data_IF_767481600645
#
_entry.id   IF_767481600645
#
_cell.length_a   1.000
_cell.length_b   1.000
_cell.length_c   1.000
_cell.angle_alpha   90.00
_cell.angle_beta   90.00
_cell.angle_gamma   90.00
#
_symmetry.space_group_name_H-M   'P 1'
#
loop_
_entity.id
_entity.type
_entity.pdbx_description
1 polymer ?
#
# COMPACT_ATOMS: atom_id res chain seq x y z
N UNK A 1 -21.23 0.82 -22.02
CA UNK A 1 -21.00 -0.59 -21.21
C UNK A 1 -19.42 -0.47 -21.89
N UNK A 2 -18.09 0.18 -21.20
CA UNK A 2 -17.25 0.13 -21.28
C UNK A 2 -16.43 -1.06 -20.80
N UNK A 3 -16.04 -1.82 -22.08
CA UNK A 3 -15.09 -3.09 -21.29
C UNK A 3 -14.14 -2.60 -20.93
N UNK A 4 -13.98 -2.75 -19.86
CA UNK A 4 -12.53 -2.50 -18.50
C UNK A 4 -11.38 -3.17 -19.18
N UNK A 5 -11.10 -3.78 -20.59
CA UNK A 5 -9.68 -4.91 -20.78
C UNK A 5 -9.08 -4.24 -21.33
N UNK A 6 -8.63 -2.92 -22.40
CA UNK A 6 -8.07 -2.46 -23.26
C UNK A 6 -7.07 -1.09 -22.95
N UNK A 7 -7.33 -1.04 -21.42
CA UNK A 7 -6.31 0.18 -20.73
C UNK A 7 -5.39 -0.21 -19.93
N UNK A 8 -4.79 -1.73 -20.23
CA UNK A 8 -3.64 -1.72 -18.58
C UNK A 8 -2.64 -1.75 -19.47
N UNK A 9 -1.92 -0.80 -19.78
CA UNK A 9 -0.20 -0.89 -19.96
C UNK A 9 0.40 0.89 -19.71
N UNK A 10 0.39 0.95 -18.40
CA UNK A 10 1.55 2.23 -17.52
C UNK A 10 2.90 1.75 -18.56
N UNK A 11 3.53 2.48 -19.32
CA UNK A 11 5.04 2.03 -19.79
C UNK A 11 5.68 2.38 -18.29
N UNK A 12 5.33 1.48 -17.07
CA UNK A 12 6.52 1.48 -16.03
C UNK A 12 7.31 -0.26 -15.92
N UNK A 13 8.30 0.04 -17.01
CA UNK A 13 9.83 -0.79 -17.29
C UNK A 13 10.00 -1.43 -16.32
N UNK A 14 9.77 -2.76 -16.16
CA UNK A 14 10.03 -3.61 -14.54
C UNK A 14 9.08 -3.09 -13.29
N UNK A 15 8.24 -3.25 -12.94
CA UNK A 15 7.63 -3.34 -11.94
C UNK A 15 6.58 -4.74 -11.30
N UNK A 16 7.48 -5.61 -10.38
CA UNK A 16 6.95 -6.98 -10.11
C UNK A 16 5.82 -6.65 -9.55
N UNK A 17 4.14 -7.22 -10.22
CA UNK A 17 2.92 -6.63 -9.50
C UNK A 17 3.03 -7.56 -8.30
N UNK A 18 3.07 -6.73 -6.91
CA UNK A 18 2.57 -7.38 -5.73
C UNK A 18 1.22 -6.67 -5.36
N UNK A 19 0.34 -7.65 -4.84
CA UNK A 19 -0.83 -7.46 -4.05
C UNK A 19 -0.50 -7.26 -2.78
N UNK A 20 -0.72 -5.95 -1.88
CA UNK A 20 -0.60 -5.61 -0.67
C UNK A 20 -2.04 -5.53 0.17
N UNK A 21 -2.25 -6.84 1.02
CA UNK A 21 -3.07 -6.76 1.77
C UNK A 21 -3.47 -5.92 3.40
N UNK A 22 -4.80 -5.32 3.43
CA UNK A 22 -4.38 -4.91 4.82
C UNK A 22 -5.99 -5.45 5.24
N UNK A 23 -5.77 -6.26 6.17
CA UNK A 23 -6.84 -6.30 7.44
C UNK A 23 -7.70 -5.79 8.06
N UNK A 24 -9.14 -5.35 8.05
CA UNK A 24 -9.44 -5.20 9.09
C UNK A 24 -9.66 -3.46 8.50
N UNK A 25 -10.68 -2.81 7.86
CA UNK A 25 -10.34 -1.76 7.35
C UNK A 25 -11.03 -0.60 8.26
N UNK A 26 -12.03 -0.56 9.40
CA UNK A 26 -12.94 -0.09 10.58
C UNK A 26 -12.72 1.23 10.87
N UNK A 27 -11.36 1.39 11.78
CA UNK A 27 -10.66 1.97 12.70
C UNK A 27 -9.78 3.06 12.18
N UNK A 28 -9.07 3.20 11.48
CA UNK A 28 -7.80 4.11 10.72
C UNK A 28 -7.56 4.30 9.39
N UNK A 29 -8.74 3.55 8.35
CA UNK A 29 -8.71 3.54 6.98
C UNK A 29 -9.15 4.92 6.41
N UNK A 30 -9.57 6.05 7.45
CA UNK A 30 -9.97 7.28 7.30
C UNK A 30 -9.24 7.79 6.62
N UNK A 31 -7.66 7.78 6.79
CA UNK A 31 -6.65 8.24 6.21
C UNK A 31 -6.84 7.94 4.39
N UNK A 32 -6.60 6.81 4.43
CA UNK A 32 -6.98 6.16 2.75
C UNK A 32 -8.12 6.09 1.99
N UNK A 33 -9.67 6.02 2.60
CA UNK A 33 -10.47 6.61 2.76
C UNK A 33 -10.69 8.29 2.10
N UNK A 34 -9.75 8.54 2.77
CA UNK A 34 -10.08 10.53 2.43
C UNK A 34 -9.18 10.85 1.32
N UNK A 35 -7.93 9.94 1.07
CA UNK A 35 -7.35 9.87 -0.21
C UNK A 35 -7.98 9.66 -0.99
N UNK A 36 -8.92 8.62 -1.71
CA UNK A 36 -10.04 7.92 -2.42
C UNK A 36 -10.73 8.70 -2.79
N UNK A 37 -11.57 9.45 -1.86
CA UNK A 37 -13.01 10.22 -1.52
C UNK A 37 -12.86 11.43 -1.99
N UNK A 38 -11.09 11.78 -2.84
CA UNK A 38 -10.61 13.19 -3.32
C UNK A 38 -10.88 12.86 -4.91
N UNK A 39 -10.84 11.80 -5.40
CA UNK A 39 -10.83 11.45 -6.91
C UNK A 39 -12.80 11.49 -7.39
N UNK A 40 -12.95 12.28 -7.75
CA UNK A 40 -14.63 12.53 -8.23
C UNK A 40 -15.07 11.29 -8.47
N UNK A 41 -16.15 10.43 -8.02
CA UNK A 41 -16.82 9.51 -8.97
C UNK A 41 -16.13 8.04 -8.15
N UNK A 42 -15.57 7.95 -6.87
CA UNK A 42 -14.34 6.95 -6.92
C UNK A 42 -15.19 6.25 -5.63
N UNK A 43 -16.09 5.25 -5.14
CA UNK A 43 -16.29 4.49 -4.38
C UNK A 43 -15.77 3.83 -3.74
N UNK A 44 -14.98 3.74 -2.99
CA UNK A 44 -14.57 1.79 -2.68
C UNK A 44 -15.96 1.29 -1.68
N UNK A 45 -16.53 0.40 -2.14
CA UNK A 45 -17.75 -0.08 -1.01
C UNK A 45 -17.60 -0.32 -0.39
N UNK A 46 -17.27 -0.20 1.12
CA UNK A 46 -17.01 -1.31 2.13
C UNK A 46 -17.61 -2.70 2.25
N UNK A 47 -16.84 -3.99 2.35
CA UNK A 47 -17.49 -5.22 2.31
C UNK A 47 -17.03 -5.23 3.88
N UNK A 48 -17.92 -5.65 4.87
CA UNK A 48 -17.15 -6.12 6.10
C UNK A 48 -16.82 -7.48 5.87
N UNK A 49 -15.78 -6.95 6.83
CA UNK A 49 -14.52 -8.16 7.13
C UNK A 49 -13.34 -8.36 5.63
N UNK A 50 -13.17 -7.51 4.63
CA UNK A 50 -12.96 -7.51 3.16
C UNK A 50 -10.83 -6.89 3.39
N UNK A 51 -10.57 -7.45 2.40
CA UNK A 51 -9.01 -6.94 3.07
C UNK A 51 -8.97 -5.88 1.63
N UNK A 52 -8.24 -4.87 2.10
CA UNK A 52 -7.80 -3.65 1.14
C UNK A 52 -6.63 -3.93 0.47
N UNK A 53 -6.95 -4.11 -0.84
CA UNK A 53 -5.53 -4.16 -1.85
C UNK A 53 -5.31 -3.42 -2.79
N UNK A 54 -3.93 -3.15 -2.69
CA UNK A 54 -2.90 -2.30 -3.58
C UNK A 54 -1.61 -2.74 -4.30
N UNK A 55 -1.52 -2.37 -5.44
CA UNK A 55 -0.30 -2.90 -5.76
C UNK A 55 0.82 -1.73 -5.18
N UNK A 56 1.71 -2.03 -4.95
CA UNK A 56 3.04 -1.30 -5.08
C UNK A 56 4.00 -1.56 -6.42
N UNK A 57 4.41 -0.15 -6.21
CA UNK A 57 5.28 0.14 -7.19
C UNK A 57 6.49 0.75 -6.66
N UNK A 58 7.17 -0.10 -6.66
CA UNK A 58 8.81 0.62 -6.24
C UNK A 58 9.56 1.04 -7.19
N UNK A 59 10.14 2.00 -6.82
CA UNK A 59 11.26 2.95 -7.61
C UNK A 59 12.78 2.61 -7.31
N UNK A 60 13.63 2.84 -7.94
CA UNK A 60 15.17 2.71 -7.36
C UNK A 60 15.21 3.96 -6.43
N UNK A 61 14.47 5.03 -6.32
CA UNK A 61 14.62 6.18 -5.41
C UNK A 61 13.74 5.78 -4.08
N UNK A 62 13.05 5.20 -4.25
CA UNK A 62 12.07 4.36 -2.71
C UNK A 62 12.31 3.57 -2.13
N UNK A 63 13.72 2.61 -3.34
CA UNK A 63 14.05 1.64 -2.18
C UNK A 63 15.10 2.24 -1.49
N UNK A 64 15.66 3.43 -1.32
CA UNK A 64 16.72 3.64 -0.50
C UNK A 64 16.21 4.67 0.74
N UNK A 65 14.99 4.74 0.52
CA UNK A 65 14.50 5.82 1.97
C UNK A 65 14.30 5.10 3.07
N UNK A 66 14.63 6.18 3.99
CA UNK A 66 15.09 4.70 5.64
C UNK A 66 13.38 5.20 5.82
N UNK A 67 13.50 4.22 6.34
CA UNK A 67 11.95 3.98 7.64
C UNK A 67 11.23 5.41 8.38
N UNK A 68 12.35 5.84 8.76
CA UNK A 68 12.26 7.69 9.77
C UNK A 68 10.74 8.16 8.07
N UNK A 69 10.98 7.92 7.44
CA UNK A 69 10.07 8.90 6.20
C UNK A 69 9.04 8.07 6.31
N UNK A 70 8.55 7.27 6.79
CA UNK A 70 7.09 6.16 6.37
C UNK A 70 6.45 7.04 7.93
N UNK A 71 6.67 7.88 8.98
CA UNK A 71 5.92 8.39 10.08
C UNK A 71 4.93 7.41 11.10
N UNK A 72 5.81 6.49 10.87
CA UNK A 72 5.64 4.88 11.65
C UNK A 72 5.44 5.45 13.21
N UNK A 73 4.63 4.52 14.01
CA UNK A 73 4.73 4.28 15.24
C UNK A 73 5.78 4.04 15.79
N UNK A 74 6.28 4.25 17.04
CA UNK A 74 7.21 3.85 17.73
C UNK A 74 7.28 2.13 17.93
N UNK A 75 5.83 1.71 17.89
CA UNK A 75 6.11 0.03 17.95
C UNK A 75 6.22 -0.56 16.58
N UNK A 76 5.65 0.12 15.54
CA UNK A 76 6.03 -0.50 14.32
C UNK A 76 7.29 0.00 13.39
N UNK A 77 7.79 0.78 13.66
CA UNK A 77 8.94 1.02 13.30
C UNK A 77 9.78 0.61 14.41
N UNK A 78 10.12 0.18 15.38
CA UNK A 78 10.95 -1.31 16.25
C UNK A 78 10.85 -2.29 15.51
N UNK A 79 9.11 -3.03 15.41
CA UNK A 79 9.22 -3.80 15.20
C UNK A 79 9.86 -4.53 13.73
N UNK A 80 9.97 -3.17 12.90
CA UNK A 80 10.62 -3.51 11.19
C UNK A 80 11.81 -3.54 11.50
N UNK A 81 12.40 -2.79 12.14
CA UNK A 81 14.21 -2.27 12.35
C UNK A 81 14.60 -3.32 13.30
N UNK A 82 14.01 -4.34 14.32
CA UNK A 82 14.55 -5.41 15.42
C UNK A 82 14.20 -6.48 14.12
N UNK A 83 13.49 -6.89 13.12
CA UNK A 83 13.01 -7.89 11.48
C UNK A 83 14.60 -7.79 10.64
N UNK A 84 15.37 -6.52 10.97
CA UNK A 84 16.72 -6.50 10.63
C UNK A 84 16.09 -5.15 9.05
N UNK A 85 15.18 -4.64 9.00
CA UNK A 85 14.72 -3.58 8.00
C UNK A 85 15.02 -2.16 8.13
N UNK A 86 15.81 -1.99 7.43
CA UNK A 86 16.20 -0.19 7.51
C UNK A 86 15.76 0.54 6.38
N UNK A 87 15.53 0.36 5.28
CA UNK A 87 14.26 0.82 4.20
C UNK A 87 13.08 0.25 3.82
N UNK A 88 12.34 1.09 3.11
CA UNK A 88 11.43 1.12 2.41
C UNK A 88 11.75 -0.12 1.69
N UNK A 89 12.80 -0.01 0.57
CA UNK A 89 13.31 -1.38 0.37
C UNK A 89 13.10 -2.70 0.39
N UNK A 90 13.76 -2.69 1.91
CA UNK A 90 14.15 -3.89 2.70
C UNK A 90 12.47 -4.95 2.63
N UNK A 91 11.30 -3.70 3.29
CA UNK A 91 10.14 -3.70 3.63
C UNK A 91 9.52 -4.79 2.50
N UNK A 92 9.85 -3.70 1.17
CA UNK A 92 8.88 -4.37 -0.08
C UNK A 92 9.72 -5.26 -0.16
N UNK A 93 10.83 -5.81 -0.70
CA UNK A 93 11.57 -7.01 -0.85
C UNK A 93 10.98 -8.52 0.16
N UNK A 94 11.03 -8.23 1.76
CA UNK A 94 10.49 -8.71 2.80
C UNK A 94 8.71 -9.37 2.11
N UNK A 95 7.90 -8.07 2.30
CA UNK A 95 6.67 -8.53 1.46
C UNK A 95 6.65 -9.30 0.35
N UNK A 96 7.62 -8.81 -0.66
CA UNK A 96 7.83 -9.64 -1.72
C UNK A 96 8.13 -10.96 -2.25
N UNK A 97 8.90 -11.77 -1.26
CA UNK A 97 8.94 -12.73 -1.03
C UNK A 97 8.49 -13.85 -0.11
N UNK A 98 6.84 -13.06 -0.17
CA UNK A 98 5.99 -13.92 0.98
C UNK A 98 6.40 -13.95 2.44
N UNK A 99 7.03 -13.06 2.97
CA UNK A 99 7.33 -12.99 4.80
C UNK A 99 5.58 -12.02 4.92
N UNK A 100 4.54 -12.86 5.52
CA UNK A 100 3.60 -12.05 6.40
C UNK A 100 4.17 -10.46 7.63
N UNK A 101 4.04 -9.61 7.64
CA UNK A 101 4.06 -8.77 8.64
C UNK A 101 3.48 -9.36 10.08
N UNK A 102 2.73 -10.05 9.86
CA UNK A 102 2.33 -10.75 11.31
C UNK A 102 3.37 -11.69 11.70
N UNK A 103 4.19 -12.27 11.34
CA UNK A 103 4.99 -13.43 11.34
C UNK A 103 6.51 -12.25 12.14
N UNK A 104 6.57 -11.25 11.96
CA UNK A 104 7.79 -10.49 12.28
C UNK A 104 6.97 -10.31 14.33
N UNK A 105 7.78 -10.52 15.13
CA UNK A 105 8.18 -10.58 16.45
C UNK A 105 8.11 -9.28 17.02
N UNK A 106 6.63 -9.35 17.90
CA UNK A 106 6.20 -8.01 18.33
C UNK A 106 5.19 -7.42 17.35
N UNK A 107 5.25 -7.81 16.10
CA UNK A 107 4.05 -6.97 15.07
C UNK A 107 2.79 -7.84 14.90
N UNK A 108 2.10 -6.84 15.59
CA UNK A 108 0.54 -7.23 16.02
C UNK A 108 -0.16 -7.17 14.76
N UNK A 109 -1.77 -7.35 14.93
CA UNK A 109 -2.99 -6.72 13.98
C UNK A 109 -2.94 -4.95 13.76
N UNK A 110 -2.62 -4.40 14.72
CA UNK A 110 -2.41 -3.01 14.52
C UNK A 110 -1.21 -2.66 13.82
N UNK A 111 0.29 -2.96 14.26
CA UNK A 111 1.50 -2.26 13.74
C UNK A 111 0.78 -3.20 11.82
N UNK A 112 1.04 -4.10 11.82
CA UNK A 112 0.76 -4.95 10.56
C UNK A 112 0.19 -3.61 9.55
N UNK A 113 -1.31 -3.30 10.21
CA UNK A 113 -2.19 -2.22 9.01
C UNK A 113 -1.71 -1.11 9.20
N UNK A 114 -0.81 -0.76 10.53
CA UNK A 114 -0.32 0.42 10.21
C UNK A 114 0.74 0.78 8.97
N UNK A 115 1.35 -0.15 9.24
CA UNK A 115 2.54 -0.64 8.01
C UNK A 115 2.23 -0.27 6.94
N UNK A 116 0.92 -1.36 6.57
CA UNK A 116 0.79 -0.99 5.30
C UNK A 116 0.07 0.01 4.70
N UNK A 117 -0.80 0.76 5.71
CA UNK A 117 -0.81 2.08 5.17
C UNK A 117 -0.40 3.23 5.06
N UNK A 118 0.73 3.42 5.85
CA UNK A 118 1.78 4.60 5.20
C UNK A 118 2.62 4.02 4.32
N UNK A 119 2.96 2.77 3.83
CA UNK A 119 3.45 2.33 2.30
C UNK A 119 2.52 2.86 1.86
N UNK A 120 1.09 2.51 1.78
CA UNK A 120 0.38 2.44 0.42
C UNK A 120 0.46 4.23 0.42
N UNK A 121 0.39 5.25 1.80
CA UNK A 121 0.58 6.75 1.19
C UNK A 121 1.92 7.37 0.41
N UNK A 122 2.98 6.46 1.51
CA UNK A 122 3.94 7.21 0.85
C UNK A 122 4.25 6.99 -0.71
N UNK A 123 3.79 6.03 -1.23
CA UNK A 123 3.95 5.34 -2.41
C UNK A 123 2.79 6.49 -3.21
N UNK A 124 1.43 6.57 -2.89
CA UNK A 124 0.33 7.69 -3.63
C UNK A 124 1.33 8.95 -3.58
N UNK A 125 1.71 9.07 -2.13
CA UNK A 125 2.82 11.17 -2.57
C UNK A 125 3.61 10.81 -3.23
N UNK A 126 4.15 9.76 -3.54
CA UNK A 126 5.74 9.68 -4.32
C UNK A 126 5.03 9.66 -5.77
N UNK A 127 4.00 9.48 -6.33
CA UNK A 127 3.51 9.39 -7.58
C UNK A 127 3.29 11.01 -8.09
N UNK A 128 3.37 11.17 -9.14
CA UNK A 128 3.07 12.45 -9.94
C UNK A 128 1.46 12.80 -9.74
N UNK A 129 0.66 13.61 -10.03
CA UNK A 129 -0.64 14.11 -9.87
C UNK A 129 -1.56 13.14 -10.73
N UNK A 130 -0.94 13.16 -12.16
CA UNK A 130 -1.37 12.09 -13.21
C UNK A 130 -1.15 11.19 -13.04
N UNK A 131 0.14 10.40 -12.05
CA UNK A 131 0.37 8.86 -11.98
C UNK A 131 -1.07 8.47 -10.82
N UNK A 132 -1.28 9.72 -9.87
CA UNK A 132 -1.87 9.19 -9.09
C UNK A 132 -3.18 8.74 -9.15
N UNK A 133 -3.98 9.80 -10.20
CA UNK A 133 -5.50 9.00 -10.62
C UNK A 133 -5.37 7.95 -10.94
N UNK A 134 -4.51 7.48 -11.92
CA UNK A 134 -4.46 6.18 -12.43
C UNK A 134 -4.21 5.01 -11.56
N UNK A 135 -3.40 5.33 -10.45
CA UNK A 135 -3.09 4.83 -9.24
C UNK A 135 -4.38 3.90 -8.54
N UNK A 136 -5.46 5.18 -8.00
CA UNK A 136 -6.63 4.73 -7.48
C UNK A 136 -7.66 4.34 -8.53
N UNK A 137 -7.58 4.70 -9.29
CA UNK A 137 -8.45 3.48 -10.77
C UNK A 137 -8.06 2.27 -10.39
N UNK A 138 -6.60 2.05 -10.42
CA UNK A 138 -6.25 0.68 -10.17
C UNK A 138 -6.99 -0.09 -8.98
N UNK A 139 -6.45 0.51 -7.80
CA UNK A 139 -6.78 0.63 -6.62
C UNK A 139 -8.23 -0.18 -6.17
N UNK A 140 -9.27 0.99 -6.98
CA UNK A 140 -10.59 0.78 -6.81
C UNK A 140 -11.04 -0.66 -7.71
N UNK A 141 -10.74 -1.03 -8.91
CA UNK A 141 -10.65 -2.26 -9.79
C UNK A 141 -10.31 -3.15 -9.05
N UNK A 142 -9.09 -3.89 -7.73
CA UNK A 142 -8.61 -4.26 -7.42
C UNK A 142 -9.85 -4.43 -5.95
N UNK A 143 -10.68 -3.46 -5.70
CA UNK A 143 -11.42 -3.63 -4.39
C UNK A 143 -12.97 -4.25 -4.50
N UNK A 144 -13.21 -3.98 -5.81
CA UNK A 144 -14.63 -4.03 -7.01
C UNK A 144 -15.26 -5.25 -6.72
N UNK A 145 -14.58 -6.11 -6.19
CA UNK A 145 -14.55 -7.43 -6.34
C UNK A 145 -15.55 -8.01 -5.13
#
# INVERSE_FOLDING_TARGET
MMTLRSCIAMPLRRSSRMCMEVSDMKDQCQTIMNVMNKVEGVHLREKHGGHFRFRFHMTEKMSEVGLEALDLSVRSYNCLKRAGYNTVGDVFDGLASGKELRSIRNCGTTSAREIMEKLFLFQYESLSEKNREWYLLEVVVLNAC
#
